data_IF_986145966839
#
_entry.id   IF_986145966839
#
_cell.length_a   1.000
_cell.length_b   1.000
_cell.length_c   1.000
_cell.angle_alpha   90.00
_cell.angle_beta   90.00
_cell.angle_gamma   90.00
#
_symmetry.space_group_name_H-M   'P 1'
#
loop_
_entity.id
_entity.type
_entity.pdbx_description
1 polymer ?
#
# COMPACT_ATOMS: atom_id res chain seq x y z
N UNK A 1 -2.74 21.12 7.32
CA UNK A 1 -1.69 21.56 6.77
C UNK A 1 -0.96 22.18 7.77
N UNK A 2 0.29 22.27 8.57
CA UNK A 2 0.46 23.14 9.23
C UNK A 2 1.04 23.72 8.12
N UNK A 3 1.90 25.18 8.75
CA UNK A 3 1.97 26.54 8.00
C UNK A 3 3.55 26.52 7.44
N UNK A 4 4.39 25.41 7.90
CA UNK A 4 6.17 25.25 8.03
C UNK A 4 5.98 24.56 6.35
N UNK A 5 5.31 23.21 6.85
CA UNK A 5 4.61 22.82 5.21
C UNK A 5 3.96 23.16 4.34
N UNK A 6 3.32 24.03 4.45
CA UNK A 6 3.38 24.90 3.42
C UNK A 6 3.87 25.82 2.67
N UNK A 7 4.81 26.25 3.36
CA UNK A 7 6.21 27.05 3.17
C UNK A 7 6.87 26.53 2.92
N UNK A 8 7.41 25.40 3.32
CA UNK A 8 7.93 23.99 2.07
C UNK A 8 7.57 23.75 1.17
N UNK A 9 6.29 23.37 0.59
CA UNK A 9 5.62 22.79 -0.68
C UNK A 9 6.04 24.01 -1.51
N UNK A 10 6.03 25.69 -0.84
CA UNK A 10 6.55 26.73 -1.54
C UNK A 10 8.07 26.68 -2.22
N UNK A 11 9.10 26.56 -1.60
CA UNK A 11 10.33 25.91 -1.70
C UNK A 11 10.35 24.68 -2.49
N UNK A 12 9.54 23.53 -2.14
CA UNK A 12 9.79 22.67 -3.07
C UNK A 12 9.31 22.80 -4.65
N UNK A 13 8.34 23.94 -4.82
CA UNK A 13 8.33 24.45 -6.56
C UNK A 13 9.05 25.01 -6.51
N UNK A 14 9.95 26.37 -6.32
CA UNK A 14 10.65 26.68 -6.69
C UNK A 14 11.62 26.16 -7.30
N UNK A 15 12.15 24.88 -6.08
CA UNK A 15 13.26 24.22 -6.05
C UNK A 15 13.36 23.78 -7.95
N UNK A 16 12.47 22.78 -7.89
CA UNK A 16 12.00 21.77 -8.99
C UNK A 16 11.76 22.71 -10.23
N UNK A 17 10.88 23.33 -10.17
CA UNK A 17 9.96 24.23 -11.35
C UNK A 17 11.58 24.46 -12.30
N UNK A 18 12.26 25.18 -11.64
CA UNK A 18 13.79 25.52 -12.24
C UNK A 18 14.96 24.36 -13.08
N UNK A 19 14.02 23.03 -13.38
CA UNK A 19 14.67 21.89 -13.88
C UNK A 19 13.58 21.77 -14.83
N UNK A 20 14.03 22.08 -16.35
CA UNK A 20 13.65 21.94 -17.54
C UNK A 20 12.92 20.19 -17.60
N UNK A 21 13.70 19.81 -17.42
CA UNK A 21 13.68 17.88 -17.54
C UNK A 21 12.63 17.81 -16.68
N UNK A 22 12.22 18.04 -15.49
CA UNK A 22 10.93 18.15 -14.81
C UNK A 22 9.18 18.73 -15.11
N UNK A 23 8.97 17.37 -15.58
CA UNK A 23 7.53 18.25 -16.91
C UNK A 23 6.16 18.34 -15.70
N UNK A 24 6.16 17.76 -14.33
CA UNK A 24 5.51 18.33 -13.37
C UNK A 24 5.80 17.70 -12.18
N UNK A 25 5.23 18.46 -11.25
CA UNK A 25 5.39 17.83 -9.84
C UNK A 25 4.19 17.72 -9.17
N UNK A 26 3.83 16.79 -8.41
CA UNK A 26 3.08 16.25 -7.22
C UNK A 26 3.27 16.48 -5.83
N UNK A 27 2.48 16.81 -4.87
CA UNK A 27 2.57 16.64 -3.67
C UNK A 27 1.63 15.17 -3.62
N UNK A 28 2.02 14.16 -2.75
CA UNK A 28 1.88 13.30 -2.49
C UNK A 28 1.95 12.87 -1.03
N UNK A 29 1.83 11.57 -0.57
CA UNK A 29 2.25 11.19 1.15
C UNK A 29 1.68 11.58 2.24
N UNK A 30 1.79 11.83 3.52
CA UNK A 30 0.97 12.43 4.42
C UNK A 30 0.74 13.63 4.67
N UNK A 31 1.03 14.16 3.96
CA UNK A 31 0.91 15.92 3.81
C UNK A 31 -0.06 15.95 2.82
N UNK A 32 -0.64 15.50 1.64
CA UNK A 32 -1.42 14.95 1.03
C UNK A 32 -3.04 15.09 1.27
N UNK A 33 -2.31 13.87 1.87
CA UNK A 33 -3.96 13.16 2.74
C UNK A 33 -4.54 14.04 4.28
N UNK A 34 -3.34 15.09 4.43
CA UNK A 34 -4.07 15.65 5.97
C UNK A 34 -3.70 14.87 6.63
N UNK A 35 -2.90 14.00 7.08
CA UNK A 35 -2.40 13.10 7.86
C UNK A 35 -0.92 12.91 8.87
N UNK A 36 -0.59 14.28 8.49
CA UNK A 36 0.63 14.81 8.44
C UNK A 36 1.21 15.01 9.85
N UNK A 37 2.18 14.45 10.42
CA UNK A 37 2.88 15.19 11.57
C UNK A 37 3.47 16.63 12.29
N UNK A 38 3.59 17.49 12.84
CA UNK A 38 4.39 18.14 12.44
C UNK A 38 6.01 18.31 12.33
N UNK A 39 6.26 16.90 12.31
CA UNK A 39 8.04 16.24 11.59
C UNK A 39 8.00 15.34 10.16
N UNK A 40 6.55 15.64 9.57
CA UNK A 40 6.60 14.68 8.46
C UNK A 40 7.56 15.41 7.85
N UNK A 41 8.00 14.49 7.05
CA UNK A 41 8.68 15.14 5.33
C UNK A 41 7.58 15.64 4.34
N UNK A 42 8.15 16.09 3.04
CA UNK A 42 7.04 16.83 2.28
C UNK A 42 7.63 15.23 1.03
N UNK A 43 6.45 14.39 0.81
CA UNK A 43 6.42 13.55 -0.15
C UNK A 43 6.03 14.03 -1.74
N UNK A 44 6.85 13.86 -3.05
CA UNK A 44 6.92 14.46 -4.18
C UNK A 44 6.68 13.62 -5.61
N UNK A 45 5.96 13.51 -6.41
CA UNK A 45 6.55 13.19 -7.83
C UNK A 45 6.90 14.06 -8.72
N UNK A 46 8.06 13.53 -9.07
CA UNK A 46 8.73 14.74 -10.34
C UNK A 46 8.09 13.23 -11.37
N UNK A 47 7.72 14.08 -12.40
CA UNK A 47 7.71 13.12 -13.64
C UNK A 47 8.62 14.40 -14.44
N UNK A 48 9.50 13.35 -14.93
CA UNK A 48 10.72 13.38 -15.85
C UNK A 48 10.13 12.89 -17.51
N UNK A 49 11.00 13.44 -18.58
CA UNK A 49 11.41 12.81 -19.75
C UNK A 49 11.99 11.49 -19.10
N UNK A 50 11.53 10.42 -20.83
CA UNK A 50 12.18 9.16 -20.53
C UNK A 50 14.41 9.11 -20.43
N UNK A 51 14.41 10.25 -20.95
CA UNK A 51 15.80 10.05 -21.44
C UNK A 51 16.45 10.65 -19.56
N UNK A 52 15.82 11.59 -19.19
CA UNK A 52 16.26 11.80 -17.88
C UNK A 52 16.29 10.70 -16.97
N UNK A 53 14.97 10.41 -16.97
CA UNK A 53 14.60 9.04 -16.17
C UNK A 53 15.83 7.98 -15.96
N UNK A 54 16.33 7.80 -17.08
CA UNK A 54 17.22 6.43 -17.88
C UNK A 54 18.44 7.20 -17.13
N UNK A 55 18.87 8.24 -17.16
CA UNK A 55 20.30 8.82 -16.20
C UNK A 55 20.35 8.37 -15.17
N UNK A 56 18.77 9.32 -14.37
CA UNK A 56 18.64 8.99 -13.10
C UNK A 56 19.20 7.50 -12.50
N UNK A 57 18.80 6.26 -13.60
CA UNK A 57 18.54 5.22 -13.01
C UNK A 57 20.18 4.56 -13.34
N UNK A 58 20.82 4.99 -14.30
CA UNK A 58 22.34 4.72 -14.28
C UNK A 58 22.96 4.82 -12.38
N UNK A 59 22.43 5.95 -12.17
CA UNK A 59 23.22 6.87 -10.53
C UNK A 59 22.24 6.16 -9.33
N UNK A 60 21.06 4.83 -9.63
CA UNK A 60 20.41 4.82 -8.58
C UNK A 60 19.64 6.29 -8.08
N UNK A 61 19.53 6.86 -8.79
CA UNK A 61 18.73 8.48 -8.18
C UNK A 61 17.34 8.51 -8.64
N UNK A 62 16.31 7.59 -8.95
CA UNK A 62 15.31 7.64 -9.10
C UNK A 62 13.99 7.88 -7.58
N UNK A 63 14.64 8.27 -6.81
CA UNK A 63 14.66 8.86 -5.48
C UNK A 63 15.65 9.39 -4.95
N UNK A 64 15.18 10.89 -4.16
CA UNK A 64 16.05 11.63 -3.89
C UNK A 64 15.44 12.11 -2.68
N UNK A 65 16.19 12.22 -1.44
CA UNK A 65 15.95 12.62 -0.25
C UNK A 65 16.88 14.29 -0.49
N UNK A 66 15.92 15.21 -0.58
CA UNK A 66 16.52 16.63 -0.64
C UNK A 66 16.64 17.21 0.74
N UNK A 67 17.43 17.54 1.52
CA UNK A 67 17.50 18.05 2.91
C UNK A 67 18.06 20.02 2.58
N UNK A 68 17.88 20.36 3.91
CA UNK A 68 18.23 22.04 4.15
C UNK A 68 17.03 23.30 2.98
N UNK A 69 16.00 22.73 2.32
CA UNK A 69 14.99 23.47 1.68
C UNK A 69 13.95 23.46 2.68
N UNK A 70 13.54 22.49 3.67
CA UNK A 70 12.30 22.87 4.38
C UNK A 70 12.49 24.15 5.29
N UNK A 71 11.26 24.55 5.82
CA UNK A 71 11.76 25.71 7.14
C UNK A 71 10.99 25.29 8.48
N UNK A 72 11.26 23.79 8.35
CA UNK A 72 11.78 23.48 9.55
C UNK A 72 12.57 22.51 9.89
N UNK A 73 13.00 22.39 11.30
CA UNK A 73 14.36 21.27 11.62
C UNK A 73 14.03 19.64 11.20
N UNK A 74 14.70 19.20 10.94
CA UNK A 74 14.77 17.63 10.37
C UNK A 74 14.19 17.94 9.24
N UNK A 75 13.05 18.19 8.40
CA UNK A 75 12.52 18.69 7.38
C UNK A 75 12.88 18.56 5.67
N UNK A 76 12.86 17.52 5.23
CA UNK A 76 13.22 17.11 3.74
C UNK A 76 11.90 17.10 2.82
N UNK A 77 12.34 17.44 1.49
CA UNK A 77 11.85 16.72 0.42
C UNK A 77 12.30 14.95 -0.04
N UNK A 78 11.20 14.01 -0.09
CA UNK A 78 11.01 12.99 -0.53
C UNK A 78 10.71 12.63 -1.85
N UNK A 79 11.22 12.44 -2.67
CA UNK A 79 11.06 12.75 -4.51
C UNK A 79 11.56 11.23 -5.02
N UNK A 80 10.09 10.98 -5.41
CA UNK A 80 9.96 10.16 -6.75
C UNK A 80 9.93 10.21 -8.08
N UNK A 81 11.33 10.07 -8.63
CA UNK A 81 11.29 10.20 -10.48
C UNK A 81 10.25 9.34 -11.16
N UNK A 82 9.98 9.67 -11.72
CA UNK A 82 8.66 8.63 -12.61
C UNK A 82 8.40 9.48 -14.14
N UNK A 83 8.47 8.44 -15.36
CA UNK A 83 8.20 9.14 -16.45
C UNK A 83 6.40 8.63 -16.48
N UNK A 84 5.69 9.96 -17.33
CA UNK A 84 3.93 9.37 -17.90
C UNK A 84 3.67 7.50 -18.47
N UNK A 85 4.72 7.66 -19.04
CA UNK A 85 5.09 5.82 -19.43
C UNK A 85 4.75 5.11 -18.03
N UNK A 86 5.17 5.34 -17.00
CA UNK A 86 5.28 4.85 -15.87
C UNK A 86 4.05 4.87 -14.91
N UNK A 87 3.46 6.50 -15.37
CA UNK A 87 2.09 6.66 -14.52
C UNK A 87 1.02 5.64 -15.19
N UNK A 88 1.15 5.70 -16.67
CA UNK A 88 0.13 5.15 -17.47
C UNK A 88 -0.17 3.11 -16.90
N UNK A 89 1.02 2.87 -16.90
CA UNK A 89 1.34 1.07 -16.03
C UNK A 89 0.76 1.23 -15.28
N UNK A 90 1.18 2.31 -14.37
CA UNK A 90 0.45 2.57 -12.84
C UNK A 90 -0.99 2.42 -12.44
N UNK A 91 -1.34 2.87 -13.60
CA UNK A 91 -3.19 2.79 -13.88
C UNK A 91 -4.00 2.10 -14.22
N UNK A 92 -3.04 0.66 -14.97
CA UNK A 92 -3.64 -0.55 -15.67
C UNK A 92 -3.08 -1.27 -14.35
N UNK A 93 -2.11 -1.43 -14.19
CA UNK A 93 -1.62 -2.92 -13.48
C UNK A 93 -0.42 -2.28 -12.38
N UNK A 94 -0.51 -1.45 -11.94
CA UNK A 94 0.69 -1.06 -10.68
C UNK A 94 0.37 -1.74 -9.36
N UNK A 95 1.44 -1.95 -8.82
CA UNK A 95 1.36 -2.34 -7.05
C UNK A 95 0.33 -1.17 -6.48
N UNK A 96 -0.67 -2.11 -5.36
CA UNK A 96 -1.36 -1.07 -5.01
C UNK A 96 -0.65 -0.14 -3.69
N UNK A 97 0.38 -0.47 -3.62
CA UNK A 97 1.34 0.40 -2.34
C UNK A 97 1.56 1.96 -3.47
N UNK A 98 1.71 1.46 -4.64
CA UNK A 98 2.23 2.44 -5.54
C UNK A 98 1.05 3.27 -5.63
N UNK A 99 0.27 2.67 -6.39
CA UNK A 99 -1.14 3.09 -6.68
C UNK A 99 -1.82 3.83 -4.99
N UNK A 100 -1.43 3.44 -4.33
CA UNK A 100 -2.39 4.18 -3.01
C UNK A 100 -1.36 5.71 -2.70
N UNK A 101 0.21 5.58 -2.85
CA UNK A 101 0.56 6.95 -2.88
C UNK A 101 -0.02 8.12 -3.69
N UNK A 102 -0.58 7.46 -4.93
CA UNK A 102 -1.47 9.12 -5.43
C UNK A 102 -2.37 9.06 -4.74
N UNK A 103 -2.88 8.24 -3.54
CA UNK A 103 -4.44 8.37 -2.82
C UNK A 103 -4.46 10.31 -2.32
N UNK A 104 -5.39 11.26 -2.75
CA UNK A 104 -5.13 13.01 -3.12
C UNK A 104 -3.95 13.28 -3.75
N UNK A 105 -3.59 12.40 -4.34
CA UNK A 105 -2.02 13.60 -4.80
C UNK A 105 -2.69 14.69 -5.19
N UNK A 106 -1.74 16.04 -5.22
CA UNK A 106 -2.31 17.45 -5.69
C UNK A 106 -0.68 18.00 -6.84
N UNK A 107 -1.50 18.31 -7.67
CA UNK A 107 -1.00 18.92 -8.02
C UNK A 107 -0.21 20.34 -8.03
N UNK A 108 1.22 20.20 -8.11
CA UNK A 108 1.80 21.59 -7.74
C UNK A 108 2.41 22.25 -9.20
N UNK A 109 2.65 21.83 -9.99
CA UNK A 109 3.35 22.41 -11.14
C UNK A 109 3.30 21.49 -12.43
N UNK A 110 2.99 21.57 -13.38
CA UNK A 110 2.13 20.73 -14.88
C UNK A 110 2.58 21.13 -16.18
N UNK A 111 3.65 21.26 -16.99
CA UNK A 111 3.87 21.77 -18.21
C UNK A 111 3.11 20.67 -19.77
N UNK A 112 2.54 19.32 -19.23
CA UNK A 112 2.09 18.20 -20.03
C UNK A 112 0.54 18.31 -19.70
N UNK A 113 -0.26 18.39 -20.37
CA UNK A 113 -1.82 17.83 -20.83
C UNK A 113 -1.60 16.78 -20.30
N UNK A 114 -3.27 16.68 -19.55
CA UNK A 114 -3.29 14.98 -19.21
C UNK A 114 -3.07 14.06 -18.19
N UNK A 115 -1.49 14.95 -17.40
CA UNK A 115 -0.95 14.26 -16.30
C UNK A 115 -1.65 14.23 -15.08
N UNK A 116 -2.62 15.82 -14.60
CA UNK A 116 -3.55 15.22 -13.67
C UNK A 116 -4.81 14.29 -13.73
N UNK A 117 -4.89 14.50 -15.11
CA UNK A 117 -6.30 13.24 -15.12
C UNK A 117 -5.75 11.88 -15.01
N UNK A 118 -4.41 11.28 -15.48
CA UNK A 118 -3.55 10.64 -14.93
C UNK A 118 -3.66 10.01 -13.82
N UNK A 119 -3.21 10.75 -12.96
CA UNK A 119 -2.28 10.88 -11.48
C UNK A 119 -3.94 10.67 -10.70
N UNK A 120 -5.04 11.44 -10.90
CA UNK A 120 -6.43 10.48 -10.57
C UNK A 120 -6.82 9.32 -10.64
N UNK A 121 -6.53 8.66 -11.70
CA UNK A 121 -7.15 7.33 -12.24
C UNK A 121 -5.89 6.13 -11.48
N UNK A 122 -4.78 6.35 -11.14
CA UNK A 122 -3.69 5.40 -10.36
C UNK A 122 -4.40 5.11 -9.21
N UNK A 123 -4.99 5.51 -8.01
CA UNK A 123 -5.43 5.37 -7.07
C UNK A 123 -6.96 4.95 -7.15
N UNK A 124 -7.17 4.06 -8.10
CA UNK A 124 -8.54 3.17 -8.31
C UNK A 124 -8.01 2.47 -7.79
N UNK A 125 -9.19 1.26 -7.49
CA UNK A 125 -9.47 0.22 -6.81
C UNK A 125 -9.42 -1.29 -7.91
N UNK A 126 -8.64 -1.62 -8.10
CA UNK A 126 -9.10 -2.52 -9.84
C UNK A 126 -9.64 -3.58 -9.26
N UNK A 127 -11.29 -3.59 -9.59
CA UNK A 127 -12.29 -4.07 -9.39
C UNK A 127 -12.03 -6.07 -10.53
N UNK A 128 -11.20 -5.35 -11.65
CA UNK A 128 -11.09 -6.73 -12.49
C UNK A 128 -10.36 -7.89 -12.15
N UNK A 129 -9.58 -7.39 -11.00
CA UNK A 129 -8.64 -8.49 -10.33
C UNK A 129 -9.40 -8.77 -8.75
N UNK A 130 -10.35 -8.59 -8.39
CA UNK A 130 -10.84 -8.33 -6.85
C UNK A 130 -11.43 -9.85 -6.74
N UNK A 131 -12.16 -10.41 -7.65
CA UNK A 131 -12.34 -12.13 -7.29
C UNK A 131 -10.68 -12.81 -7.28
N UNK A 132 -9.95 -12.61 -8.00
CA UNK A 132 -8.88 -13.40 -8.45
C UNK A 132 -7.78 -13.27 -7.17
N UNK A 133 -7.99 -11.70 -6.22
CA UNK A 133 -7.10 -11.10 -5.38
C UNK A 133 -7.61 -12.25 -3.82
N UNK A 134 -9.36 -12.00 -4.10
CA UNK A 134 -9.62 -12.78 -3.02
C UNK A 134 -9.66 -13.80 -2.77
N UNK A 135 -9.66 -15.21 -4.09
CA UNK A 135 -9.30 -16.05 -4.08
C UNK A 135 -7.68 -16.46 -3.34
N UNK A 136 -6.80 -15.86 -3.80
CA UNK A 136 -5.51 -16.19 -3.51
C UNK A 136 -5.46 -15.82 -1.83
N UNK A 137 -5.76 -15.02 -1.44
CA UNK A 137 -5.36 -14.57 0.16
C UNK A 137 -6.29 -14.95 0.95
N UNK A 138 -7.39 -15.66 0.27
CA UNK A 138 -7.82 -16.74 1.38
C UNK A 138 -7.76 -18.40 1.55
N UNK A 139 -6.94 -18.35 0.42
CA UNK A 139 -6.39 -19.76 -0.11
C UNK A 139 -5.01 -19.95 0.86
N UNK A 140 -4.10 -18.79 0.92
CA UNK A 140 -2.97 -18.83 1.52
C UNK A 140 -3.65 -18.43 3.31
N UNK A 141 -4.26 -17.62 3.83
CA UNK A 141 -5.15 -17.81 4.90
C UNK A 141 -5.38 -19.41 5.69
N UNK A 142 -6.13 -19.17 4.72
CA UNK A 142 -7.02 -21.34 4.64
C UNK A 142 -5.52 -22.40 5.08
N UNK A 143 -4.81 -22.05 4.54
CA UNK A 143 -3.65 -22.68 4.47
C UNK A 143 -2.53 -22.72 5.39
N UNK A 144 -2.40 -21.36 6.14
CA UNK A 144 -1.79 -21.17 7.05
C UNK A 144 -2.40 -21.61 8.03
N UNK A 145 -3.49 -21.62 8.74
CA UNK A 145 -4.39 -21.99 9.36
C UNK A 145 -4.59 -23.81 9.55
N UNK A 146 -4.90 -24.18 8.38
CA UNK A 146 -5.38 -25.70 8.04
C UNK A 146 -4.01 -26.52 8.08
N UNK A 147 -3.38 -26.04 7.42
CA UNK A 147 -1.52 -27.10 7.26
C UNK A 147 -0.86 -26.78 8.49
N UNK A 148 -0.30 -25.40 8.19
CA UNK A 148 0.62 -24.92 8.41
C UNK A 148 0.76 -24.67 10.17
N UNK A 149 -0.56 -24.26 10.92
CA UNK A 149 -0.56 -24.24 12.09
C UNK A 149 -1.23 -25.33 12.80
N UNK A 150 -2.33 -25.97 12.14
CA UNK A 150 -3.13 -27.43 12.92
C UNK A 150 -2.19 -28.65 12.48
N UNK A 151 -1.54 -28.84 11.14
CA UNK A 151 -1.18 -29.72 11.04
C UNK A 151 0.55 -30.23 11.24
N UNK A 152 0.98 -29.01 11.07
CA UNK A 152 2.85 -29.09 11.05
C UNK A 152 3.12 -28.56 12.34
N UNK A 153 2.18 -27.88 12.93
CA UNK A 153 2.60 -27.23 14.63
C UNK A 153 3.56 -26.78 14.79
N UNK A 154 3.81 -25.50 13.94
CA UNK A 154 5.12 -24.64 14.07
C UNK A 154 5.31 -24.16 15.27
N UNK A 155 6.76 -24.47 15.93
CA UNK A 155 7.54 -23.38 17.27
C UNK A 155 8.16 -22.42 16.93
N UNK A 156 8.64 -21.43 17.64
CA UNK A 156 9.78 -20.65 17.57
C UNK A 156 9.18 -19.27 16.61
N UNK A 157 10.13 -19.45 15.82
CA UNK A 157 10.17 -18.22 14.57
C UNK A 157 8.78 -18.67 13.47
N UNK A 158 9.18 -19.86 13.33
CA UNK A 158 8.43 -20.36 12.37
C UNK A 158 6.63 -20.30 12.99
N UNK A 159 6.60 -20.53 14.33
CA UNK A 159 5.17 -20.67 15.06
C UNK A 159 4.61 -18.86 14.51
N UNK A 160 5.62 -17.61 15.04
CA UNK A 160 5.52 -16.25 14.68
C UNK A 160 4.86 -16.17 13.33
N UNK A 161 5.58 -16.79 12.23
CA UNK A 161 5.58 -15.95 10.36
C UNK A 161 4.25 -16.78 10.34
N UNK A 162 4.22 -17.88 10.94
CA UNK A 162 2.69 -18.06 10.02
C UNK A 162 1.42 -17.65 10.98
N UNK A 163 1.70 -17.43 12.12
CA UNK A 163 0.42 -16.67 12.85
C UNK A 163 0.67 -14.68 12.29
N UNK A 164 1.48 -14.22 11.89
CA UNK A 164 1.87 -13.31 11.11
C UNK A 164 1.06 -13.69 9.66
N UNK A 165 1.38 -14.29 8.85
CA UNK A 165 0.57 -14.44 8.00
C UNK A 165 -0.70 -14.83 7.81
N UNK A 166 -1.58 -15.23 9.19
CA UNK A 166 -2.34 -15.86 8.99
C UNK A 166 -3.65 -14.02 8.86
N UNK A 167 -3.02 -13.31 10.23
CA UNK A 167 -3.21 -11.63 10.13
C UNK A 167 -3.59 -10.77 9.34
N UNK A 168 -1.60 -11.14 8.47
CA UNK A 168 -1.49 -10.51 7.30
C UNK A 168 -2.72 -10.47 6.19
N UNK A 169 -3.07 -12.18 5.90
CA UNK A 169 -3.85 -12.30 4.53
C UNK A 169 -5.47 -12.04 5.43
N UNK A 170 -5.35 -11.96 6.33
CA UNK A 170 -7.21 -11.72 7.03
C UNK A 170 -7.29 -10.30 6.63
N UNK A 171 -6.23 -9.45 6.91
CA UNK A 171 -6.69 -7.74 6.68
C UNK A 171 -6.70 -7.27 5.32
N UNK A 172 -5.25 -8.60 4.18
CA UNK A 172 -5.55 -8.00 2.94
C UNK A 172 -6.84 -8.81 2.00
N UNK A 173 -7.64 -9.63 3.09
CA UNK A 173 -8.88 -9.86 2.57
C UNK A 173 -10.45 -8.78 3.11
N UNK A 174 -9.87 -8.11 3.78
CA UNK A 174 -10.44 -7.24 4.67
C UNK A 174 -10.59 -6.14 3.40
N UNK A 175 -9.43 -5.85 3.18
CA UNK A 175 -9.37 -4.40 1.98
C UNK A 175 -9.60 -4.52 0.86
N UNK A 176 -9.19 -5.81 0.63
CA UNK A 176 -10.16 -6.36 -0.89
C UNK A 176 -12.14 -5.82 -0.68
N UNK A 177 -12.56 -6.10 0.28
CA UNK A 177 -13.81 -6.16 0.50
C UNK A 177 -14.28 -5.17 0.30
N UNK A 178 -13.86 -4.24 1.40
CA UNK A 178 -13.48 -2.69 1.47
C UNK A 178 -13.20 -1.75 -0.62
N UNK A 179 -12.89 -2.76 -0.96
CA UNK A 179 -12.32 -2.02 -1.83
C UNK A 179 -10.83 -0.84 -1.82
N UNK A 180 -10.54 -1.00 -0.68
CA UNK A 180 -9.14 -0.55 -0.61
C UNK A 180 -8.08 -0.75 -0.84
N UNK A 181 -7.37 0.13 -1.62
CA UNK A 181 -6.04 -0.46 -1.82
C UNK A 181 -5.07 -0.31 -0.72
N UNK A 182 -3.72 -1.53 -0.72
CA UNK A 182 -2.98 -1.79 0.48
C UNK A 182 -1.82 -0.66 0.57
N UNK A 183 -1.73 0.04 1.75
CA UNK A 183 -1.14 1.11 1.71
C UNK A 183 -0.18 1.15 1.66
N UNK A 184 0.50 0.05 2.78
CA UNK A 184 2.06 -0.42 2.94
C UNK A 184 1.66 -1.28 4.64
N UNK A 185 3.03 -1.45 4.99
CA UNK A 185 2.88 -2.56 6.08
C UNK A 185 2.73 -1.74 7.61
N UNK A 186 3.31 -0.58 7.12
CA UNK A 186 3.07 0.46 8.49
C UNK A 186 1.95 1.12 8.85
N UNK A 187 1.21 1.01 7.42
CA UNK A 187 -0.62 1.79 7.62
C UNK A 187 -1.43 0.81 7.81
N UNK A 188 -1.66 -0.45 7.33
CA UNK A 188 -2.04 -1.33 7.52
C UNK A 188 -3.22 -1.75 8.19
N UNK A 189 -2.93 -1.95 9.64
CA UNK A 189 -3.43 -1.73 11.20
C UNK A 189 -4.66 -0.73 11.00
N UNK A 190 -4.02 0.67 11.15
CA UNK A 190 -5.00 1.58 10.94
C UNK A 190 -5.74 1.55 9.58
N UNK A 191 -5.55 1.40 8.45
CA UNK A 191 -6.94 1.06 7.62
C UNK A 191 -7.95 0.07 7.80
N UNK A 192 -7.41 -0.98 8.16
CA UNK A 192 -8.53 -2.00 8.91
C UNK A 192 -9.40 -1.36 9.88
N UNK A 193 -8.86 -0.26 10.82
CA UNK A 193 -9.41 0.47 12.31
C UNK A 193 -10.16 0.91 11.64
N UNK A 194 -10.49 1.76 10.36
CA UNK A 194 -11.04 2.55 9.78
C UNK A 194 -11.94 1.73 8.88
N UNK A 195 -11.71 0.74 8.57
CA UNK A 195 -12.72 0.10 7.36
C UNK A 195 -13.96 -0.05 7.66
N UNK A 196 -14.61 0.29 6.86
CA UNK A 196 -16.17 0.63 7.22
C UNK A 196 -17.01 -0.55 7.42
N UNK A 197 -16.76 -1.70 6.70
CA UNK A 197 -17.09 -3.24 6.51
C UNK A 197 -15.91 -4.23 7.40
N UNK A 198 -16.22 -5.09 8.36
CA UNK A 198 -15.88 -5.96 9.12
C UNK A 198 -15.84 -7.00 9.64
N UNK A 199 -15.42 -7.82 10.03
CA UNK A 199 -15.86 -8.58 11.43
C UNK A 199 -15.76 -7.92 12.73
N UNK A 200 -16.35 -8.20 13.42
CA UNK A 200 -16.70 -7.08 14.67
C UNK A 200 -15.88 -8.03 15.70
N UNK A 201 -14.96 -6.86 16.23
CA UNK A 201 -13.74 -6.89 17.05
C UNK A 201 -12.84 -7.53 16.25
N UNK A 202 -12.80 -7.72 15.16
CA UNK A 202 -11.34 -8.40 14.35
C UNK A 202 -10.27 -7.88 14.41
N UNK A 203 -9.83 -6.72 15.23
CA UNK A 203 -8.81 -6.21 15.64
C UNK A 203 -8.04 -6.75 16.99
N UNK A 204 -9.21 -6.47 17.63
CA UNK A 204 -8.82 -6.90 19.00
C UNK A 204 -8.66 -8.82 19.17
N UNK A 205 -9.40 -9.23 18.05
CA UNK A 205 -9.28 -10.79 18.02
C UNK A 205 -7.28 -11.05 17.03
N UNK A 206 -7.29 -10.45 16.34
CA UNK A 206 -6.18 -10.79 15.95
C UNK A 206 -4.58 -10.02 16.99
N UNK A 207 -5.04 -9.12 17.87
CA UNK A 207 -4.08 -8.52 18.60
C UNK A 207 -4.15 -9.97 19.56
N UNK A 208 -5.39 -10.71 20.53
CA UNK A 208 -5.15 -11.71 21.21
C UNK A 208 -4.38 -12.47 20.61
N UNK A 209 -4.94 -13.16 19.11
CA UNK A 209 -4.08 -14.10 18.60
C UNK A 209 -2.90 -14.04 18.87
N UNK A 210 -2.30 -12.77 18.10
CA UNK A 210 -0.98 -12.63 18.28
C UNK A 210 0.22 -12.59 19.89
N UNK A 211 -0.58 -12.21 20.82
CA UNK A 211 -0.01 -12.63 22.41
C UNK A 211 -0.06 -13.67 22.50
N UNK A 212 -1.57 -14.24 22.27
CA UNK A 212 -1.60 -15.87 23.28
C UNK A 212 -0.90 -17.09 21.87
N UNK A 213 -1.00 -16.87 20.78
CA UNK A 213 -1.01 -17.61 20.14
C UNK A 213 -1.24 -19.82 20.07
N UNK A 214 -2.41 -19.34 20.49
CA UNK A 214 -3.43 -20.75 21.21
C UNK A 214 -4.09 -20.94 19.55
N UNK A 215 -4.37 -22.50 19.56
CA UNK A 215 -5.12 -23.23 18.82
C UNK A 215 -6.91 -22.85 18.51
N UNK A 216 -6.98 -21.86 19.62
CA UNK A 216 -8.53 -21.50 19.79
C UNK A 216 -9.00 -19.86 19.63
N UNK A 217 -7.97 -19.37 19.53
CA UNK A 217 -7.31 -18.05 19.31
C UNK A 217 -7.29 -17.66 17.14
N UNK A 218 -6.26 -18.61 16.73
CA UNK A 218 -6.47 -19.32 15.94
C UNK A 218 -7.75 -19.54 15.16
N UNK A 219 -8.47 -20.00 15.36
CA UNK A 219 -9.92 -20.88 15.00
C UNK A 219 -10.70 -19.55 15.07
N UNK A 220 -10.87 -19.02 15.90
CA UNK A 220 -11.70 -17.94 16.04
C UNK A 220 -11.89 -16.65 15.08
N UNK A 221 -10.11 -16.75 14.53
CA UNK A 221 -9.57 -15.04 13.00
C UNK A 221 -10.61 -15.97 12.13
N UNK A 222 -10.47 -17.36 11.22
CA UNK A 222 -10.92 -18.47 10.88
C UNK A 222 -12.74 -18.21 10.37
N UNK A 223 -12.97 -18.44 11.80
CA UNK A 223 -14.33 -18.26 11.75
C UNK A 223 -15.38 -16.87 11.78
N UNK A 224 -14.67 -15.99 12.32
CA UNK A 224 -14.64 -14.37 12.29
C UNK A 224 -15.07 -13.88 10.84
N UNK A 225 -13.68 -14.40 9.90
CA UNK A 225 -13.81 -14.19 8.37
C UNK A 225 -14.64 -14.94 7.92
N UNK A 226 -14.80 -16.05 7.85
CA UNK A 226 -16.05 -16.87 7.07
C UNK A 226 -17.59 -16.81 7.28
N UNK A 227 -17.88 -16.88 8.71
CA UNK A 227 -19.16 -15.86 9.15
C UNK A 227 -19.72 -14.91 8.21
N UNK A 228 -18.52 -13.64 8.30
CA UNK A 228 -18.88 -12.49 8.20
C UNK A 228 -18.77 -11.81 6.37
N UNK A 229 -17.66 -12.53 5.50
CA UNK A 229 -17.82 -12.46 4.34
C UNK A 229 -18.95 -12.82 3.24
N UNK A 230 -19.72 -12.16 2.26
CA UNK A 230 -20.41 -12.50 1.65
C UNK A 230 -19.69 -13.23 0.01
N UNK A 231 -18.29 -13.57 0.17
CA UNK A 231 -17.60 -14.16 -1.15
C UNK A 231 -17.81 -15.51 -0.83
N UNK A 232 -18.00 -16.14 -2.12
CA UNK A 232 -18.55 -17.76 -1.65
C UNK A 232 -16.99 -18.57 -2.76
N UNK A 233 -16.16 -18.90 -1.75
CA UNK A 233 -15.12 -19.49 -2.42
C UNK A 233 -15.14 -21.12 -3.05
N UNK A 234 -14.81 -21.01 -4.17
CA UNK A 234 -14.72 -22.72 -4.77
C UNK A 234 -14.09 -23.65 -4.19
N UNK A 235 -14.49 -25.02 -4.31
CA UNK A 235 -13.86 -26.30 -3.14
C UNK A 235 -12.72 -25.80 -2.68
N UNK A 236 -13.26 -25.87 -1.32
CA UNK A 236 -11.98 -25.73 -0.31
C UNK A 236 -11.16 -26.34 -0.15
N UNK A 237 -10.66 -27.67 -0.88
CA UNK A 237 -9.80 -28.48 -1.10
C UNK A 237 -8.97 -28.47 -2.12
N UNK A 238 -8.80 -27.28 -3.00
CA UNK A 238 -7.65 -26.76 -3.92
C UNK A 238 -7.03 -25.75 -3.00
N UNK A 239 -7.53 -25.17 -2.14
CA UNK A 239 -7.02 -24.46 -1.36
C UNK A 239 -5.32 -24.05 -1.43
N UNK A 240 -4.46 -25.45 -1.16
CA UNK A 240 -3.50 -25.39 -1.26
C UNK A 240 -2.63 -25.20 -2.28
N UNK A 241 -3.28 -26.34 -3.63
CA UNK A 241 -2.83 -26.09 -4.54
C UNK A 241 -2.30 -24.59 -5.49
N UNK A 242 -3.76 -23.62 -5.10
CA UNK A 242 -3.91 -22.25 -5.52
C UNK A 242 -2.75 -21.34 -4.72
N UNK A 243 -2.48 -21.95 -3.39
CA UNK A 243 -1.33 -20.62 -2.75
C UNK A 243 -0.25 -21.16 -2.63
N UNK A 244 0.14 -22.61 -3.68
CA UNK A 244 1.21 -22.48 -3.52
C UNK A 244 1.94 -22.47 -5.22
N UNK A 245 0.67 -22.30 -6.49
CA UNK A 245 0.87 -22.28 -7.20
C UNK A 245 0.95 -21.29 -7.99
N UNK A 246 0.55 -20.13 -7.22
CA UNK A 246 0.60 -18.47 -7.72
C UNK A 246 0.88 -17.60 -7.20
N UNK A 247 2.12 -17.41 -8.15
CA UNK A 247 3.00 -16.14 -7.76
C UNK A 247 1.74 -14.66 -7.10
N UNK A 248 2.24 -14.39 -6.23
CA UNK A 248 0.96 -13.33 -5.99
C UNK A 248 1.89 -11.56 -6.22
N UNK A 249 1.76 -10.99 -7.49
CA UNK A 249 2.10 -9.87 -7.97
C UNK A 249 1.53 -8.49 -6.97
N UNK A 250 0.18 -8.84 -6.50
CA UNK A 250 0.02 -8.13 -4.79
C UNK A 250 0.63 -7.62 -3.52
N UNK A 251 1.52 -9.10 -3.48
CA UNK A 251 1.81 -8.80 -2.31
C UNK A 251 2.66 -7.63 -2.12
N UNK A 252 3.53 -6.97 -2.82
CA UNK A 252 4.28 -5.81 -2.78
C UNK A 252 3.77 -5.14 -3.86
#
# INVERSE_FOLDING_TARGET
MFKHHQESIENMIAHYSQNPEIIALFLVGSVAVGTERPDSDIDGIAVVSREYFEEKKKTCDEHESCFGKCTYDGGYFDIHYMTRQYMEELAESGSEPMRNMFTNACVLYCNQPGLPELAAKIPVFQRKEMALKQLRFYCTFKQFYSYYWKICKPEGFMKDHIANGMVYNLYRLILIENEILFPSCRKLESFIINAKNKPDGIVEKCKKFMNSLTDEDALALIESYENWTSYKYPDPKNFQFIANNYYDPWEY
#
